data_IF_497410897893
#
_entry.id   IF_497410897893
#
_cell.length_a   1.000
_cell.length_b   1.000
_cell.length_c   1.000
_cell.angle_alpha   90.00
_cell.angle_beta   90.00
_cell.angle_gamma   90.00
#
_symmetry.space_group_name_H-M   'P 1'
#
loop_
_entity.id
_entity.type
_entity.pdbx_description
1 polymer ?
#
# COMPACT_ATOMS: atom_id res chain seq x y z
N UNK A 1 -9.32 25.97 38.00
CA UNK A 1 -8.55 25.83 37.80
C UNK A 1 -8.15 25.26 36.32
N UNK A 2 -7.22 25.95 35.56
CA UNK A 2 -6.95 25.79 34.26
C UNK A 2 -6.46 24.81 34.17
N UNK A 3 -6.43 23.68 33.76
CA UNK A 3 -5.04 22.93 32.54
C UNK A 3 -4.54 23.38 31.61
N UNK A 4 -3.08 23.77 32.37
CA UNK A 4 -2.41 24.47 31.10
C UNK A 4 -2.01 23.24 30.12
N UNK A 5 -2.42 23.33 28.59
CA UNK A 5 -1.61 22.76 27.87
C UNK A 5 -0.26 22.41 28.12
N UNK A 6 0.43 21.27 28.16
CA UNK A 6 1.79 20.79 28.26
C UNK A 6 2.61 20.26 27.04
N UNK A 7 2.70 21.66 26.30
CA UNK A 7 2.96 21.00 24.93
C UNK A 7 4.39 19.77 24.53
N UNK A 8 4.73 19.13 25.90
CA UNK A 8 5.99 18.06 25.72
C UNK A 8 5.35 16.43 26.17
N UNK A 9 3.83 16.87 26.73
CA UNK A 9 2.67 15.86 26.75
C UNK A 9 2.08 15.31 25.57
N UNK A 10 2.00 17.11 24.56
CA UNK A 10 1.15 16.58 23.23
C UNK A 10 2.29 15.74 22.06
N UNK A 11 3.78 15.50 22.23
CA UNK A 11 4.65 15.39 21.46
C UNK A 11 4.41 13.90 21.09
N UNK A 12 3.35 13.30 20.05
CA UNK A 12 3.05 11.81 20.01
C UNK A 12 4.42 11.20 19.11
N UNK A 13 4.66 10.44 20.46
CA UNK A 13 6.29 9.66 20.10
C UNK A 13 6.11 8.87 18.65
N UNK A 14 6.18 9.65 17.58
CA UNK A 14 6.67 8.71 16.40
C UNK A 14 7.90 7.78 16.93
N UNK A 15 7.53 6.36 15.60
CA UNK A 15 8.57 5.36 16.03
C UNK A 15 9.80 5.92 15.01
N UNK A 16 10.88 5.56 15.32
CA UNK A 16 11.99 6.18 14.19
C UNK A 16 11.64 5.42 12.57
N UNK A 17 12.29 6.37 11.68
CA UNK A 17 12.09 6.32 10.46
C UNK A 17 12.85 4.90 10.26
N UNK A 18 12.37 4.14 9.68
CA UNK A 18 13.11 3.01 8.98
C UNK A 18 14.65 3.66 8.25
N UNK A 19 15.67 2.87 8.18
CA UNK A 19 16.95 3.20 7.42
C UNK A 19 16.59 2.55 5.96
N UNK A 20 16.87 3.73 5.31
CA UNK A 20 16.97 3.91 3.71
C UNK A 20 17.48 2.35 3.36
N UNK A 21 17.03 1.94 2.47
CA UNK A 21 17.45 0.76 2.05
C UNK A 21 18.37 1.04 0.70
N UNK A 22 19.27 0.32 0.85
CA UNK A 22 21.19 0.12 -0.65
C UNK A 22 20.43 0.13 -1.44
N UNK A 23 20.83 0.09 -2.45
CA UNK A 23 20.29 -0.18 -4.12
C UNK A 23 20.07 -1.16 -4.29
N UNK A 24 21.19 -2.37 -3.79
CA UNK A 24 20.72 -4.27 -3.93
C UNK A 24 20.07 -4.21 -3.02
N UNK A 25 19.84 -3.86 -1.73
CA UNK A 25 18.45 -4.44 -1.16
C UNK A 25 17.27 -4.09 -1.62
N UNK A 26 17.11 -2.70 -2.39
CA UNK A 26 16.02 -2.00 -2.97
C UNK A 26 15.78 -3.05 -4.49
N UNK A 27 16.91 -3.38 -5.08
CA UNK A 27 16.74 -4.31 -6.58
C UNK A 27 16.23 -5.85 -6.15
N UNK A 28 16.60 -6.41 -4.81
CA UNK A 28 16.06 -7.81 -4.06
C UNK A 28 15.13 -7.58 -3.99
N UNK A 29 14.55 -6.67 -3.56
CA UNK A 29 13.43 -6.87 -2.66
C UNK A 29 11.97 -6.54 -4.07
N UNK A 30 12.45 -5.50 -4.93
CA UNK A 30 11.66 -5.58 -6.35
C UNK A 30 11.51 -6.67 -6.95
N UNK A 31 12.44 -7.23 -7.28
CA UNK A 31 12.08 -8.81 -7.96
C UNK A 31 11.78 -9.78 -7.01
N UNK A 32 11.96 -9.95 -5.82
CA UNK A 32 11.24 -11.01 -4.79
C UNK A 32 9.90 -10.57 -4.63
N UNK A 33 8.96 -9.13 -4.73
CA UNK A 33 7.86 -8.97 -4.37
C UNK A 33 7.52 -8.98 -6.01
N UNK A 34 7.97 -9.00 -7.26
CA UNK A 34 7.66 -8.89 -9.13
C UNK A 34 7.01 -10.55 -8.74
N UNK A 35 8.04 -11.59 -8.44
CA UNK A 35 7.80 -13.17 -7.55
C UNK A 35 6.76 -13.39 -7.12
N UNK A 36 6.60 -12.45 -6.36
CA UNK A 36 5.35 -13.23 -5.17
C UNK A 36 3.93 -12.66 -5.69
N UNK A 37 4.12 -11.72 -6.16
CA UNK A 37 2.71 -11.20 -7.13
C UNK A 37 2.01 -12.15 -7.93
N UNK A 38 3.16 -12.78 -9.03
CA UNK A 38 2.74 -13.83 -9.85
C UNK A 38 2.46 -15.53 -8.80
N UNK A 39 3.34 -15.23 -7.72
CA UNK A 39 2.95 -17.47 -7.22
C UNK A 39 1.95 -16.93 -6.95
N UNK A 40 1.10 -15.93 -6.00
CA UNK A 40 0.19 -15.44 -5.16
C UNK A 40 -0.82 -15.25 -6.18
N UNK A 41 -0.97 -15.12 -7.33
CA UNK A 41 -2.18 -14.75 -7.98
C UNK A 41 -2.63 -13.49 -7.86
N UNK A 42 -1.63 -12.04 -7.82
CA UNK A 42 -1.96 -10.67 -6.88
C UNK A 42 -1.45 -9.92 -8.35
N UNK A 43 -2.61 -9.11 -7.96
CA UNK A 43 -2.17 -7.78 -8.51
C UNK A 43 -2.25 -6.89 -7.20
N UNK A 44 -1.48 -5.51 -7.80
CA UNK A 44 -0.75 -4.49 -6.66
C UNK A 44 -1.94 -3.21 -6.94
N UNK A 45 -2.16 -2.47 -6.37
CA UNK A 45 -2.57 -0.88 -6.54
C UNK A 45 -1.91 -0.21 -5.54
N UNK A 46 -1.80 1.36 -5.59
CA UNK A 46 -0.99 2.08 -4.83
C UNK A 46 -1.63 3.43 -5.02
N UNK A 47 -1.97 4.02 -3.66
CA UNK A 47 -2.90 5.38 -3.14
C UNK A 47 -1.62 6.63 -4.23
N UNK A 48 -2.11 7.73 -4.27
CA UNK A 48 -0.66 8.83 -5.00
C UNK A 48 0.30 9.06 -3.69
N UNK A 49 -0.38 8.75 -2.41
CA UNK A 49 0.37 9.19 -0.75
C UNK A 49 1.45 8.03 -1.24
N UNK A 50 1.75 6.98 -1.92
CA UNK A 50 2.72 6.24 -1.64
C UNK A 50 4.31 6.84 -2.04
N UNK A 51 4.93 6.14 -1.37
CA UNK A 51 6.15 6.16 -1.83
C UNK A 51 6.94 5.41 -3.63
N UNK A 52 7.39 6.62 -4.48
CA UNK A 52 7.51 6.59 -5.59
C UNK A 52 7.83 5.17 -6.54
N UNK A 53 8.67 4.63 -5.20
CA UNK A 53 9.37 3.51 -5.69
C UNK A 53 7.72 2.24 -5.55
N UNK A 54 6.96 2.12 -4.28
CA UNK A 54 5.90 1.68 -4.82
C UNK A 54 5.23 2.26 -5.64
N UNK A 55 4.89 3.26 -6.06
CA UNK A 55 3.44 3.63 -7.43
C UNK A 55 4.35 2.83 -8.66
N UNK A 56 5.53 3.18 -8.62
CA UNK A 56 6.39 2.56 -10.06
C UNK A 56 6.24 1.10 -9.96
N UNK A 57 6.33 0.33 -9.11
CA UNK A 57 6.54 -0.94 -8.82
C UNK A 57 4.74 -1.48 -9.20
N UNK A 58 3.70 -0.74 -8.74
CA UNK A 58 2.47 -1.16 -9.25
C UNK A 58 2.42 -0.95 -10.69
N UNK A 59 2.63 0.21 -11.43
CA UNK A 59 2.44 0.09 -12.66
C UNK A 59 3.35 -1.19 -13.45
N UNK A 60 4.75 -1.14 -12.88
CA UNK A 60 5.88 -2.40 -13.77
C UNK A 60 4.59 -3.35 -13.44
N UNK A 61 3.80 -3.68 -12.51
CA UNK A 61 3.26 -5.32 -12.69
C UNK A 61 1.76 -5.17 -12.65
N UNK A 62 1.16 -4.34 -13.85
CA UNK A 62 0.27 -4.90 -14.32
C UNK A 62 -1.12 -3.98 -12.95
N UNK A 63 -0.44 -3.32 -12.33
CA UNK A 63 -1.38 -2.41 -11.31
C UNK A 63 -1.90 -1.23 -11.88
N UNK A 64 -2.22 -0.24 -10.75
CA UNK A 64 -2.24 1.12 -11.51
C UNK A 64 -2.39 2.08 -9.76
N UNK A 65 -2.44 3.23 -10.58
CA UNK A 65 -1.46 4.51 -8.96
C UNK A 65 -3.10 5.09 -9.01
N UNK A 66 -4.00 5.33 -8.61
CA UNK A 66 -5.71 5.91 -8.03
C UNK A 66 -5.58 6.14 -6.35
N UNK A 67 -6.81 6.84 -6.87
CA UNK A 67 -7.36 7.14 -5.38
C UNK A 67 -8.42 6.04 -5.12
N UNK A 68 -8.66 6.07 -3.54
CA UNK A 68 -9.56 4.68 -3.09
C UNK A 68 -10.49 4.17 -3.87
N UNK A 69 -11.09 4.85 -4.41
CA UNK A 69 -12.44 4.35 -5.12
C UNK A 69 -12.11 3.57 -6.35
N UNK A 70 -11.12 4.40 -7.40
CA UNK A 70 -10.61 4.11 -8.40
C UNK A 70 -9.96 2.59 -8.46
N UNK A 71 -8.80 2.83 -7.17
CA UNK A 71 -8.10 1.22 -6.63
C UNK A 71 -9.28 0.03 -6.42
N UNK A 72 -10.43 0.41 -5.95
CA UNK A 72 -11.17 -0.50 -5.32
C UNK A 72 -12.19 -0.84 -6.66
N UNK A 73 -12.36 -0.11 -8.08
CA UNK A 73 -12.91 -0.24 -8.89
C UNK A 73 -12.07 -1.36 -9.70
N UNK A 74 -10.38 -0.97 -10.10
CA UNK A 74 -9.87 -1.92 -10.38
C UNK A 74 -9.88 -2.98 -10.21
N UNK A 75 -9.56 -3.53 -8.49
CA UNK A 75 -9.33 -4.41 -7.85
C UNK A 75 -10.65 -5.50 -8.48
N UNK A 76 -11.87 -4.85 -8.38
CA UNK A 76 -13.13 -5.53 -8.62
C UNK A 76 -13.18 -5.97 -10.12
N UNK A 77 -12.48 -5.26 -10.76
CA UNK A 77 -12.30 -5.88 -12.51
C UNK A 77 -11.20 -6.28 -13.09
N UNK A 78 -10.33 -6.81 -12.08
CA UNK A 78 -9.09 -7.55 -12.47
C UNK A 78 -9.41 -8.92 -12.06
N UNK A 79 -8.48 -9.99 -12.60
CA UNK A 79 -8.53 -11.53 -12.86
C UNK A 79 -8.32 -11.86 -12.06
N UNK A 80 -6.88 -11.66 -11.25
CA UNK A 80 -6.52 -11.99 -10.39
C UNK A 80 -7.12 -12.12 -8.81
N UNK A 81 -6.76 -13.45 -8.09
CA UNK A 81 -7.74 -13.71 -6.72
C UNK A 81 -7.09 -12.89 -5.43
N UNK A 82 -5.90 -12.25 -5.73
CA UNK A 82 -5.57 -10.98 -4.59
C UNK A 82 -5.36 -9.74 -4.93
N UNK A 83 -5.59 -9.04 -4.05
CA UNK A 83 -5.65 -7.81 -4.43
C UNK A 83 -4.48 -7.28 -3.48
N UNK A 84 -3.46 -6.69 -3.54
CA UNK A 84 -2.39 -6.02 -2.67
C UNK A 84 -3.09 -4.49 -2.89
N UNK A 85 -3.31 -3.87 -1.72
CA UNK A 85 -3.60 -2.41 -1.66
C UNK A 85 -2.50 -2.09 -0.67
N UNK A 86 -1.94 -1.33 -1.79
CA UNK A 86 -0.34 -0.17 -0.80
C UNK A 86 -1.08 1.39 -0.58
N UNK A 87 -1.74 1.38 0.62
CA UNK A 87 -2.60 2.27 1.37
C UNK A 87 -2.81 2.20 2.79
N UNK A 88 -3.86 2.44 3.51
CA UNK A 88 -4.15 2.75 4.34
C UNK A 88 -5.49 1.97 4.86
N UNK A 89 -5.94 1.38 5.98
CA UNK A 89 -7.03 0.31 6.32
C UNK A 89 -8.38 0.55 5.67
N UNK A 90 -8.57 1.60 5.62
CA UNK A 90 -9.95 1.82 4.83
C UNK A 90 -10.02 1.50 3.74
N UNK A 91 -8.73 2.05 3.05
CA UNK A 91 -8.84 1.62 1.56
C UNK A 91 -9.07 0.82 0.91
N UNK A 92 -8.17 -0.63 1.75
CA UNK A 92 -8.42 -2.12 1.87
C UNK A 92 -10.54 -2.65 2.64
N UNK A 93 -10.41 -2.02 3.21
CA UNK A 93 -11.89 -2.57 3.45
C UNK A 93 -12.91 -2.00 2.37
N UNK A 94 -12.60 -0.92 1.90
CA UNK A 94 -13.42 -0.11 0.63
C UNK A 94 -13.39 -1.60 -0.42
N UNK A 95 -11.90 -2.02 -0.68
CA UNK A 95 -11.99 -3.02 -1.70
C UNK A 95 -12.29 -4.07 -1.61
N UNK A 96 -12.35 -4.46 -0.50
CA UNK A 96 -12.85 -5.89 0.41
C UNK A 96 -14.44 -5.62 -0.11
N UNK A 97 -15.21 -4.75 -0.11
CA UNK A 97 -16.89 -4.39 -0.07
C UNK A 97 -17.04 -4.86 -1.43
N UNK A 98 -15.97 -4.31 -2.29
CA UNK A 98 -16.28 -4.08 -3.79
C UNK A 98 -15.98 -5.60 -4.29
N UNK A 99 -14.88 -6.20 -3.94
CA UNK A 99 -14.17 -7.33 -4.32
C UNK A 99 -14.60 -8.49 -3.05
N UNK A 100 -15.92 -8.96 -2.33
CA UNK A 100 -16.29 -9.68 -1.59
C UNK A 100 -15.35 -11.14 -1.32
N UNK A 101 -15.51 -11.83 -3.20
CA UNK A 101 -14.89 -13.02 -2.90
C UNK A 101 -13.23 -13.06 -3.08
N UNK A 102 -12.62 -11.67 -3.27
CA UNK A 102 -10.84 -11.77 -2.84
C UNK A 102 -10.45 -11.55 -2.08
N UNK A 103 -9.13 -12.15 -2.16
CA UNK A 103 -8.02 -11.72 -0.93
C UNK A 103 -7.67 -9.95 -0.94
N UNK A 104 -7.72 -9.67 0.39
CA UNK A 104 -6.71 -8.39 -0.09
C UNK A 104 -5.97 -7.95 0.66
#
# INVERSE_FOLDING_TARGET
MSVMFDPETAIYPFPAKPQPLTVDEKQFYREKIKRLLRERDAVMVAHYYTDPEIQQLAEETGGCIADSLEMARFGARHSASTLLVAGVRFMGETAKILSPEKTI
#
